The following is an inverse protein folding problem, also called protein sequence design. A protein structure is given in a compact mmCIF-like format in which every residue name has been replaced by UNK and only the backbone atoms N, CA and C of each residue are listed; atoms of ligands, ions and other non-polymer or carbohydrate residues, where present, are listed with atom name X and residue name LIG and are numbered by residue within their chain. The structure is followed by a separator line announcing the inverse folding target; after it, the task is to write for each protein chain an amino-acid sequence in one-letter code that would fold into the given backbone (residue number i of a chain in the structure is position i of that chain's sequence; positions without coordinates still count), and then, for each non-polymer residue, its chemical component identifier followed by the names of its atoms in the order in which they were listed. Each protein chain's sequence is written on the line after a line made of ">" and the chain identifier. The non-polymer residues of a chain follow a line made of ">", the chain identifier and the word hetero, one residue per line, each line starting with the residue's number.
data_IF_018189050603
#
_entry.id   IF_018189050603
#
_cell.length_a   1.000
_cell.length_b   1.000
_cell.length_c   1.000
_cell.angle_alpha   90.00
_cell.angle_beta   90.00
_cell.angle_gamma   90.00
#
_symmetry.space_group_name_H-M   'P 1'
#
loop_
_entity.id
_entity.type
_entity.pdbx_description
1 polymer ?
#
# COMPACT_ATOMS: atom_id res chain seq x y z
N UNK A 1 -1.76 12.45 -9.48
CA UNK A 1 -1.29 11.11 -8.91
C UNK A 1 -0.60 10.39 -10.47
N UNK A 2 1.07 9.74 -10.15
CA UNK A 2 1.45 9.66 -10.94
C UNK A 2 2.08 7.78 -10.94
N UNK A 3 1.88 7.52 -11.92
CA UNK A 3 1.90 5.69 -12.22
C UNK A 3 2.81 5.01 -11.05
N UNK A 4 4.32 5.56 -10.80
CA UNK A 4 4.90 5.44 -9.88
C UNK A 4 4.00 5.21 -8.58
N UNK A 5 3.31 6.18 -7.82
CA UNK A 5 2.70 6.18 -6.72
C UNK A 5 1.33 5.35 -6.89
N UNK A 6 1.20 5.19 -8.25
CA UNK A 6 -0.23 4.49 -8.10
C UNK A 6 0.42 2.99 -7.53
N UNK A 7 1.40 2.25 -8.46
CA UNK A 7 2.22 0.99 -8.15
C UNK A 7 2.13 0.89 -6.79
N UNK A 8 3.27 2.05 -6.06
CA UNK A 8 3.36 2.16 -4.74
C UNK A 8 2.16 1.73 -3.50
N UNK A 9 1.08 1.90 -4.01
CA UNK A 9 -0.57 2.53 -3.10
C UNK A 9 -0.70 0.90 -3.19
N UNK A 10 -0.68 0.13 -4.67
CA UNK A 10 -1.29 -1.19 -4.61
C UNK A 10 -0.09 -2.35 -4.54
N UNK A 11 0.93 -2.16 -3.58
CA UNK A 11 1.83 -2.93 -2.44
C UNK A 11 2.93 -3.34 -3.35
N UNK A 12 3.34 -2.54 -4.79
CA UNK A 12 4.77 -2.81 -5.60
C UNK A 12 5.61 -2.20 -4.35
N UNK A 13 6.67 -3.20 -4.55
CA UNK A 13 8.36 -2.72 -3.46
C UNK A 13 9.01 -2.36 -4.44
N UNK A 14 8.92 -2.50 -5.50
CA UNK A 14 10.05 -1.46 -6.42
C UNK A 14 9.30 -0.23 -6.39
N UNK A 15 8.13 0.09 -6.49
CA UNK A 15 7.86 1.57 -6.64
C UNK A 15 7.71 2.16 -5.05
N UNK A 16 7.58 1.68 -4.19
CA UNK A 16 7.46 2.12 -2.58
C UNK A 16 8.92 2.65 -2.73
N UNK A 17 9.94 1.53 -2.79
CA UNK A 17 11.22 1.90 -2.84
C UNK A 17 11.45 3.25 -3.25
N UNK A 18 11.35 3.34 -4.46
CA UNK A 18 11.53 4.40 -5.86
C UNK A 18 10.96 5.72 -4.73
N UNK A 19 9.29 5.35 -4.62
CA UNK A 19 8.81 6.70 -3.66
C UNK A 19 9.66 7.11 -2.40
N UNK A 20 10.34 5.91 -1.78
CA UNK A 20 10.87 6.86 -0.81
C UNK A 20 12.27 7.13 -1.16
N UNK A 21 12.75 6.58 -2.72
CA UNK A 21 14.22 7.14 -2.57
C UNK A 21 14.55 8.58 -2.82
N UNK A 22 12.95 9.42 -3.64
CA UNK A 22 12.44 10.49 -4.68
C UNK A 22 11.87 11.56 -3.26
N UNK A 23 12.15 10.85 -1.93
CA UNK A 23 11.29 11.49 -1.06
C UNK A 23 9.87 11.94 -1.03
N UNK A 24 9.03 10.93 -1.94
CA UNK A 24 7.72 11.25 -1.78
C UNK A 24 6.80 10.32 -0.86
N UNK A 25 6.21 11.28 -0.46
CA UNK A 25 5.46 10.81 1.06
C UNK A 25 3.97 10.63 0.19
N UNK A 26 3.51 8.98 0.36
CA UNK A 26 2.52 8.55 0.33
C UNK A 26 1.55 9.25 0.79
N UNK A 27 -0.04 9.16 0.37
CA UNK A 27 -1.15 9.23 1.21
C UNK A 27 -1.41 8.75 2.22
N UNK A 28 -1.70 9.00 3.46
CA UNK A 28 -2.29 8.24 4.66
C UNK A 28 -2.93 6.92 4.32
N UNK A 29 -2.41 6.02 5.36
CA UNK A 29 -2.87 4.92 4.97
C UNK A 29 -4.34 4.85 5.21
N UNK A 30 -4.80 5.59 6.55
CA UNK A 30 -5.89 5.29 6.74
C UNK A 30 -7.23 6.26 6.41
N UNK A 31 -6.88 6.88 5.96
CA UNK A 31 -7.84 8.33 5.13
C UNK A 31 -8.02 8.75 3.55
N UNK A 32 -6.63 8.12 3.47
CA UNK A 32 -5.48 8.46 2.26
C UNK A 32 -5.14 10.22 1.98
N UNK A 33 -5.68 11.38 2.75
CA UNK A 33 -5.17 12.55 2.76
C UNK A 33 -3.96 12.49 2.55
N UNK A 34 -3.38 14.05 2.92
CA UNK A 34 -1.95 14.40 2.80
C UNK A 34 -1.51 13.90 3.70
N UNK A 35 -0.42 13.14 3.62
CA UNK A 35 0.77 13.57 5.13
C UNK A 35 2.37 13.88 4.56
N UNK A 36 2.83 14.76 5.81
CA UNK A 36 4.24 15.43 5.90
C UNK A 36 5.23 14.91 7.01
N UNK A 37 6.39 15.33 6.05
CA UNK A 37 7.38 15.01 7.61
C UNK A 37 7.66 16.03 8.10
N UNK A 38 7.90 15.76 9.40
CA UNK A 38 7.92 17.22 10.34
C UNK A 38 8.92 16.80 11.55
N UNK A 39 10.22 17.32 11.32
CA UNK A 39 11.47 17.22 12.29
C UNK A 39 11.04 18.07 13.83
N UNK A 40 10.80 17.18 14.85
CA UNK A 40 10.35 17.90 16.37
C UNK A 40 11.60 18.65 16.71
N UNK A 41 12.61 17.51 16.58
CA UNK A 41 13.80 18.09 17.32
C UNK A 41 14.72 18.07 16.32
N UNK A 42 15.61 18.74 15.70
CA UNK A 42 16.58 18.16 14.88
C UNK A 42 18.05 17.01 15.79
N UNK A 43 18.16 16.23 14.96
CA UNK A 43 19.15 15.38 15.86
C UNK A 43 18.58 14.78 16.58
N UNK A 44 17.20 14.39 17.05
CA UNK A 44 16.37 13.94 18.11
C UNK A 44 15.27 12.96 17.39
N UNK A 45 14.47 13.66 16.69
CA UNK A 45 13.07 12.89 16.55
C UNK A 45 12.58 14.02 15.44
N UNK A 46 11.73 12.50 14.46
CA UNK A 46 11.36 12.86 13.10
C UNK A 46 10.04 12.20 13.38
N UNK A 47 8.78 13.08 13.12
CA UNK A 47 7.44 12.21 12.50
C UNK A 47 6.63 12.47 11.65
N UNK A 48 6.31 11.65 11.06
CA UNK A 48 5.68 11.45 9.78
C UNK A 48 3.72 11.69 10.28
N UNK A 49 2.96 12.84 9.66
CA UNK A 49 1.63 12.99 10.22
C UNK A 49 0.76 13.28 8.58
N UNK A 50 -0.65 12.02 9.19
CA UNK A 50 -1.88 12.65 8.20
C UNK A 50 -2.31 14.32 8.82
N UNK A 51 -2.71 15.26 7.74
CA UNK A 51 -2.94 16.65 8.16
C UNK A 51 -4.21 16.87 8.29
N UNK A 52 -4.79 15.83 8.06
CA UNK A 52 -6.22 15.62 8.25
C UNK A 52 -6.76 15.62 9.70
N UNK A 53 -7.19 16.43 9.94
CA UNK A 53 -7.94 17.14 12.25
C UNK A 53 -8.30 15.65 12.29
N UNK A 54 -9.08 14.76 11.96
CA UNK A 54 -10.39 14.04 12.61
C UNK A 54 -9.06 12.32 12.18
N UNK A 55 -8.35 12.40 11.43
CA UNK A 55 -7.56 11.30 11.45
C UNK A 55 -6.55 10.86 12.32
N UNK A 56 -5.55 11.93 12.79
CA UNK A 56 -4.95 11.86 13.49
C UNK A 56 -3.50 10.71 13.53
N UNK A 57 -3.70 9.95 12.51
CA UNK A 57 -2.01 8.86 11.96
C UNK A 57 -1.06 9.58 12.11
N UNK A 58 -0.27 8.90 12.49
CA UNK A 58 1.13 9.28 12.66
C UNK A 58 2.17 8.11 12.97
N UNK A 59 2.88 8.04 12.42
CA UNK A 59 4.52 7.66 12.76
C UNK A 59 5.41 8.14 12.83
N UNK A 60 6.60 7.90 13.82
CA UNK A 60 7.56 8.78 14.83
C UNK A 60 8.88 7.69 14.35
N UNK A 61 10.17 8.37 14.16
CA UNK A 61 10.84 7.47 14.61
C UNK A 61 12.23 8.74 15.49
N UNK A 62 13.46 8.12 16.12
CA UNK A 62 14.39 9.02 16.87
C UNK A 62 15.67 8.24 16.41
N UNK A 63 16.34 9.83 16.20
CA UNK A 63 17.92 10.12 15.39
C UNK A 63 18.84 8.41 16.40
N UNK A 64 18.66 8.39 17.58
CA UNK A 64 19.68 7.11 18.08
C UNK A 64 20.85 7.07 17.33
N UNK A 65 21.46 8.15 16.99
CA UNK A 65 23.03 8.76 17.19
C UNK A 65 23.47 8.97 15.19
N UNK A 66 22.16 8.66 14.65
CA UNK A 66 22.16 8.90 12.96
C UNK A 66 21.87 10.21 12.54
N UNK A 67 21.91 10.36 11.26
CA UNK A 67 21.49 11.81 10.95
C UNK A 67 19.86 12.17 10.57
N UNK A 68 19.14 13.66 10.65
CA UNK A 68 17.99 13.68 10.55
C UNK A 68 17.47 13.11 9.28
N UNK A 69 18.48 13.02 7.88
CA UNK A 69 18.26 12.78 6.82
C UNK A 69 17.80 11.44 6.72
N UNK A 70 18.51 10.74 7.09
CA UNK A 70 18.85 9.06 7.23
C UNK A 70 17.30 8.47 7.87
N UNK A 71 16.92 9.17 9.32
CA UNK A 71 16.08 9.39 9.95
C UNK A 71 14.49 9.52 9.25
N UNK A 72 14.58 10.17 8.36
CA UNK A 72 13.39 10.82 7.43
C UNK A 72 13.55 10.04 6.51
N UNK A 73 14.39 9.13 5.98
CA UNK A 73 14.46 8.05 5.19
C UNK A 73 13.58 7.29 5.52
N UNK A 74 14.04 6.45 6.65
CA UNK A 74 13.75 5.39 7.19
C UNK A 74 12.20 5.51 7.51
N UNK A 75 11.43 6.58 8.50
CA UNK A 75 10.24 7.00 8.65
C UNK A 75 9.80 6.69 7.77
N UNK A 76 10.51 7.20 6.34
CA UNK A 76 9.17 7.75 4.92
C UNK A 76 9.30 5.64 4.13
N UNK A 77 10.23 4.96 4.51
CA UNK A 77 10.18 3.88 4.17
C UNK A 77 9.21 2.97 4.70
N UNK A 78 9.54 3.37 5.95
CA UNK A 78 8.17 2.84 6.84
C UNK A 78 6.54 3.42 6.43
N UNK A 79 6.48 4.36 6.44
CA UNK A 79 5.10 5.06 6.11
C UNK A 79 4.86 4.67 4.43
N UNK A 80 5.68 4.28 3.42
CA UNK A 80 5.22 4.38 1.87
C UNK A 80 5.10 2.68 1.60
N UNK A 81 5.28 2.12 2.63
CA UNK A 81 5.01 0.20 2.70
C UNK A 81 3.57 0.39 2.42
N UNK A 82 3.38 -0.36 1.48
CA UNK A 82 1.67 -0.25 1.83
C UNK A 82 1.54 -2.33 1.43
N UNK A 83 0.55 -2.98 1.70
CA UNK A 83 0.34 -4.43 1.53
C UNK A 83 -0.33 -4.90 -0.01
N UNK A 84 0.19 -5.36 -0.51
CA UNK A 84 -0.92 -5.48 -1.81
C UNK A 84 -2.28 -5.72 -1.43
N UNK A 85 -3.36 -5.44 -2.04
CA UNK A 85 -4.40 -5.65 -1.91
C UNK A 85 -4.33 -7.40 -1.92
N UNK A 86 -5.27 -7.88 -1.22
CA UNK A 86 -6.07 -9.39 -1.74
C UNK A 86 -6.77 -9.83 -2.68
N UNK A 87 -5.77 -10.02 -3.74
CA UNK A 87 -5.88 -9.96 -5.33
C UNK A 87 -6.22 -11.32 -5.37
N UNK A 88 -7.64 -11.77 -5.79
CA UNK A 88 -8.08 -13.24 -6.16
C UNK A 88 -8.28 -13.14 -7.49
N UNK A 89 -7.48 -13.92 -8.23
CA UNK A 89 -7.44 -14.50 -9.83
C UNK A 89 -8.70 -15.29 -10.29
N UNK A 90 -9.62 -15.35 -10.92
CA UNK A 90 -10.65 -16.35 -11.10
C UNK A 90 -10.33 -17.29 -11.11
N UNK A 91 -9.48 -18.20 -11.32
CA UNK A 91 -8.81 -19.99 -11.29
C UNK A 91 -8.67 -19.83 -9.64
N UNK A 92 -8.47 -19.46 -8.89
CA UNK A 92 -8.27 -19.14 -7.05
C UNK A 92 -9.76 -19.56 -6.72
N UNK A 93 -10.66 -18.63 -7.28
CA UNK A 93 -11.75 -18.33 -6.61
C UNK A 93 -12.28 -19.97 -6.09
N UNK A 94 -13.15 -20.11 -5.15
CA UNK A 94 -14.20 -21.03 -4.85
C UNK A 94 -15.60 -21.51 -5.91
N UNK A 95 -15.65 -20.30 -6.75
CA UNK A 95 -16.89 -20.83 -7.57
C UNK A 95 -16.16 -20.82 -9.15
N UNK A 96 -15.03 -20.95 -9.12
CA UNK A 96 -14.00 -21.64 -10.33
C UNK A 96 -14.77 -22.66 -11.35
N UNK A 97 -15.42 -22.08 -12.61
CA UNK A 97 -16.23 -22.84 -13.27
C UNK A 97 -17.33 -23.48 -13.08
N UNK A 98 -18.08 -22.44 -12.04
CA UNK A 98 -19.42 -22.22 -11.58
C UNK A 98 -19.63 -20.61 -11.51
N UNK A 99 -19.07 -20.32 -12.56
CA UNK A 99 -19.02 -18.41 -12.27
C UNK A 99 -19.66 -17.79 -13.57
N UNK A 100 -20.85 -17.01 -13.63
CA UNK A 100 -21.45 -16.70 -14.78
C UNK A 100 -20.66 -15.51 -15.67
N UNK A 101 -19.78 -15.35 -14.85
CA UNK A 101 -18.71 -14.40 -15.03
C UNK A 101 -17.38 -14.51 -15.60
N UNK A 102 -17.16 -15.92 -16.09
CA UNK A 102 -15.97 -16.76 -16.82
C UNK A 102 -16.48 -16.56 -17.91
N UNK A 103 -17.61 -16.40 -18.73
CA UNK A 103 -18.34 -17.09 -20.11
C UNK A 103 -17.68 -15.16 -20.73
N UNK A 104 -18.32 -14.38 -20.12
CA UNK A 104 -18.06 -12.95 -20.21
C UNK A 104 -16.57 -12.43 -20.52
N UNK A 105 -15.30 -13.61 -20.02
CA UNK A 105 -14.20 -13.23 -19.80
C UNK A 105 -13.62 -13.89 -21.24
N UNK A 106 -14.30 -15.20 -21.16
CA UNK A 106 -13.34 -16.13 -22.73
C UNK A 106 -13.72 -14.97 -23.79
N UNK A 107 -15.01 -14.57 -23.54
CA UNK A 107 -15.56 -13.76 -25.09
C UNK A 107 -14.83 -12.84 -25.24
N UNK A 108 -14.29 -12.06 -23.79
CA UNK A 108 -13.73 -10.88 -24.17
C UNK A 108 -11.83 -11.35 -24.22
N UNK A 109 -11.94 -12.63 -24.30
CA UNK A 109 -10.49 -12.85 -24.52
C UNK A 109 -9.30 -12.48 -23.36
N UNK A 110 -9.80 -12.03 -21.86
CA UNK A 110 -9.25 -11.77 -20.71
C UNK A 110 -8.32 -12.63 -20.41
N UNK A 111 -7.11 -13.18 -20.40
CA UNK A 111 -6.31 -13.93 -19.77
C UNK A 111 -6.20 -13.78 -18.31
N UNK A 112 -6.19 -14.63 -17.28
CA UNK A 112 -5.93 -14.57 -16.35
C UNK A 112 -6.92 -14.03 -15.37
N UNK A 113 -8.15 -13.56 -15.20
CA UNK A 113 -8.99 -12.40 -14.84
C UNK A 113 -9.10 -12.48 -13.21
N UNK A 114 -8.92 -11.15 -12.83
CA UNK A 114 -9.41 -10.67 -11.36
C UNK A 114 -10.64 -10.69 -10.93
N UNK A 115 -10.74 -11.97 -10.16
CA UNK A 115 -12.12 -12.21 -9.37
C UNK A 115 -12.85 -11.43 -8.44
N UNK A 116 -13.82 -11.12 -9.15
CA UNK A 116 -14.71 -9.90 -8.56
C UNK A 116 -15.39 -10.45 -7.07
N UNK A 117 -15.14 -11.54 -7.07
CA UNK A 117 -16.52 -12.40 -5.77
C UNK A 117 -15.12 -12.15 -4.49
N UNK A 118 -13.74 -12.22 -5.30
CA UNK A 118 -12.43 -12.37 -3.83
C UNK A 118 -12.45 -13.58 -2.59
N UNK A 119 -13.21 -14.39 -2.86
CA UNK A 119 -12.72 -15.31 -1.97
C UNK A 119 -12.22 -16.69 -2.39
N UNK A 120 -11.03 -17.11 -1.75
CA UNK A 120 -10.45 -18.25 -2.28
C UNK A 120 -10.41 -19.58 -1.85
N UNK A 121 -10.46 -20.64 -2.53
CA UNK A 121 -10.80 -22.03 -2.35
C UNK A 121 -10.09 -22.58 -0.51
N UNK A 122 -8.87 -21.79 -0.17
CA UNK A 122 -8.33 -22.11 0.71
C UNK A 122 -9.36 -21.25 2.27
N UNK A 123 -10.42 -20.77 1.50
CA UNK A 123 -10.99 -19.67 2.98
C UNK A 123 -12.40 -20.76 3.50
N UNK A 124 -12.32 -21.69 2.51
CA UNK A 124 -14.12 -22.55 2.89
C UNK A 124 -13.04 -23.77 3.43
N UNK A 125 -11.86 -24.41 4.10
CA UNK A 125 -11.83 -25.27 4.74
C UNK A 125 -11.32 -24.79 6.25
N UNK A 126 -11.42 -23.25 6.72
CA UNK A 126 -10.99 -22.96 7.74
C UNK A 126 -12.65 -22.53 8.67
N UNK A 127 -14.08 -23.49 8.45
CA UNK A 127 -15.46 -23.12 8.83
C UNK A 127 -15.48 -24.81 9.32
#
# INVERSE_FOLDING_TARGET
>A
MTDLVRRALLGDREAQEECTRQGIVLPCPFCGAKAEIDVVKKGYKSIISCKTHWCGFLRHSYNNGDTDVNVARRLLSIWNTRQAPPIVRCRECVIHNNCLTEDTFKIARIDDPFCCAGKRRTDHEAD
#
